data_IF_015730495287
#
_entry.id   IF_015730495287
#
_cell.length_a   1.000
_cell.length_b   1.000
_cell.length_c   1.000
_cell.angle_alpha   90.00
_cell.angle_beta   90.00
_cell.angle_gamma   90.00
#
_symmetry.space_group_name_H-M   'P 1'
#
loop_
_entity.id
_entity.type
_entity.pdbx_description
1 polymer ?
#
# COMPACT_ATOMS: atom_id res chain seq x y z
N UNK A 1 14.82 9.20 -6.29
CA UNK A 1 13.60 9.18 -5.00
C UNK A 1 12.25 10.05 -5.23
N UNK A 2 12.63 11.45 -4.94
CA UNK A 2 11.61 12.61 -5.01
C UNK A 2 10.29 11.94 -5.31
N UNK A 3 10.30 11.95 -7.07
CA UNK A 3 8.94 11.43 -8.23
C UNK A 3 8.89 10.48 -7.60
N UNK A 4 9.23 9.03 -7.66
CA UNK A 4 9.19 7.87 -7.76
C UNK A 4 8.27 8.12 -6.31
N UNK A 5 8.15 8.05 -4.94
CA UNK A 5 7.79 8.15 -3.40
C UNK A 5 6.67 8.69 -3.34
N UNK A 6 6.61 10.47 -4.34
CA UNK A 6 5.76 11.19 -4.50
C UNK A 6 4.18 10.41 -5.08
N UNK A 7 4.55 9.85 -6.27
CA UNK A 7 4.02 8.93 -6.95
C UNK A 7 3.30 7.64 -6.48
N UNK A 8 4.15 7.22 -5.46
CA UNK A 8 3.95 6.05 -4.49
C UNK A 8 2.53 6.43 -3.52
N UNK A 9 3.10 7.60 -2.78
CA UNK A 9 2.02 8.47 -1.94
C UNK A 9 0.63 8.56 -2.52
N UNK A 10 0.57 9.38 -4.55
CA UNK A 10 -0.40 9.54 -4.49
C UNK A 10 -1.20 8.26 -4.68
N UNK A 11 -0.72 7.16 -5.18
CA UNK A 11 -1.41 5.83 -5.70
C UNK A 11 -1.81 5.34 -4.43
N UNK A 12 -1.39 5.50 -3.51
CA UNK A 12 -1.88 4.80 -2.04
C UNK A 12 -2.86 5.64 -1.39
N UNK A 13 -3.06 6.64 -1.78
CA UNK A 13 -4.64 7.87 -2.00
C UNK A 13 -5.65 7.18 -3.07
N UNK A 14 -5.11 7.28 -3.81
CA UNK A 14 -6.23 6.47 -5.25
C UNK A 14 -6.62 5.65 -5.04
N UNK A 15 -5.97 4.44 -4.12
CA UNK A 15 -6.66 3.04 -4.15
C UNK A 15 -8.09 3.46 -3.30
N UNK A 16 -7.91 3.67 -1.86
CA UNK A 16 -9.09 3.90 -1.26
C UNK A 16 -10.19 4.68 -1.58
N UNK A 17 -9.80 5.85 -2.50
CA UNK A 17 -10.60 7.25 -3.13
C UNK A 17 -11.23 6.58 -4.06
N UNK A 18 -10.36 5.92 -4.96
CA UNK A 18 -11.58 4.81 -6.52
C UNK A 18 -12.41 3.93 -6.16
N UNK A 19 -11.71 3.52 -5.04
CA UNK A 19 -12.20 2.00 -4.90
C UNK A 19 -13.81 1.99 -4.84
N UNK A 20 -14.35 1.40 -5.51
CA UNK A 20 -16.17 1.54 -5.39
C UNK A 20 -16.50 1.03 -3.70
N UNK A 21 -17.22 2.01 -2.97
CA UNK A 21 -17.57 1.38 -1.91
C UNK A 21 -19.21 0.83 -2.23
N UNK A 22 -19.59 -0.16 -2.09
CA UNK A 22 -21.25 -0.84 -2.25
C UNK A 22 -20.84 -1.72 -0.68
N UNK A 23 -22.87 -2.50 -0.39
CA UNK A 23 -22.07 -3.50 0.49
C UNK A 23 -21.78 -4.38 0.44
N UNK A 24 -21.11 -5.00 0.58
CA UNK A 24 -19.78 -6.72 -0.17
C UNK A 24 -20.94 -7.79 0.90
N UNK A 25 -21.17 -7.42 1.94
CA UNK A 25 -22.22 -8.21 2.48
C UNK A 25 -23.55 -9.02 1.58
N UNK A 26 -23.78 -8.11 0.63
CA UNK A 26 -25.07 -8.13 0.16
C UNK A 26 -24.39 -8.92 -1.47
N UNK A 27 -24.97 -9.87 -2.33
CA UNK A 27 -24.35 -10.57 -3.43
C UNK A 27 -24.92 -9.42 -4.52
N UNK A 28 -25.47 -8.52 -4.19
CA UNK A 28 -26.05 -7.19 -5.35
C UNK A 28 -24.54 -5.95 -4.83
N UNK A 29 -24.28 -5.65 -3.62
CA UNK A 29 -23.35 -5.06 -3.87
C UNK A 29 -21.79 -5.56 -4.07
N UNK A 30 -21.45 -6.83 -3.38
CA UNK A 30 -20.41 -7.44 -4.12
C UNK A 30 -20.18 -7.08 -5.47
N UNK A 31 -21.12 -7.51 -6.44
CA UNK A 31 -20.79 -8.00 -7.90
C UNK A 31 -21.10 -6.31 -8.25
N UNK A 32 -21.61 -5.28 -7.62
CA UNK A 32 -21.29 -3.97 -7.99
C UNK A 32 -19.96 -3.04 -7.77
N UNK A 33 -19.53 -3.65 -6.54
CA UNK A 33 -17.84 -3.60 -6.37
C UNK A 33 -16.78 -3.97 -7.26
N UNK A 34 -16.83 -5.15 -6.78
CA UNK A 34 -15.82 -5.89 -7.57
C UNK A 34 -15.61 -6.16 -9.13
N UNK A 35 -16.92 -5.79 -9.54
CA UNK A 35 -17.27 -6.28 -10.97
C UNK A 35 -17.44 -4.75 -11.76
N UNK A 36 -16.50 -4.15 -10.91
CA UNK A 36 -16.32 -2.49 -11.78
C UNK A 36 -14.79 -2.38 -12.27
N UNK A 37 -14.32 -1.58 -13.32
CA UNK A 37 -13.36 -1.34 -13.89
C UNK A 37 -12.99 -0.48 -12.77
N UNK A 38 -13.41 0.05 -12.00
CA UNK A 38 -13.14 1.39 -11.04
C UNK A 38 -12.49 0.35 -9.61
N UNK A 39 -12.68 -1.35 -9.03
CA UNK A 39 -11.90 -2.07 -8.91
C UNK A 39 -10.66 -2.17 -9.03
N UNK A 40 -10.63 -2.75 -10.47
CA UNK A 40 -9.43 -2.67 -10.84
C UNK A 40 -8.34 -1.87 -10.49
N UNK A 41 -8.48 -0.80 -10.91
CA UNK A 41 -7.89 0.55 -11.44
C UNK A 41 -7.62 0.80 -9.82
N UNK A 42 -8.26 0.86 -8.96
CA UNK A 42 -8.10 1.12 -7.83
C UNK A 42 -6.79 0.42 -6.97
N UNK A 43 -6.94 -1.64 -7.43
CA UNK A 43 -6.33 -2.31 -6.73
C UNK A 43 -4.53 -1.88 -7.24
N UNK A 44 -4.67 -1.92 -8.48
CA UNK A 44 -3.51 -1.61 -9.43
C UNK A 44 -2.76 -0.19 -8.75
N UNK A 45 -3.77 0.58 -8.76
CA UNK A 45 -2.53 1.59 -7.16
C UNK A 45 -1.74 1.32 -6.37
N UNK A 46 -2.37 0.52 -5.55
CA UNK A 46 -1.90 -0.05 -4.46
C UNK A 46 -0.90 -0.73 -4.74
N UNK A 47 -0.77 -1.70 -5.39
CA UNK A 47 0.19 -2.49 -6.26
C UNK A 47 1.39 -1.92 -6.85
N UNK A 48 0.85 -0.82 -7.96
CA UNK A 48 2.13 -0.50 -8.25
C UNK A 48 2.72 0.60 -6.74
N UNK A 49 2.04 1.38 -6.17
CA UNK A 49 2.05 1.94 -4.66
C UNK A 49 3.63 0.79 -3.99
N UNK A 50 3.00 0.01 -3.93
CA UNK A 50 4.00 -1.19 -3.13
C UNK A 50 5.47 -1.25 -3.78
N UNK A 51 5.25 -1.55 -5.60
CA UNK A 51 6.18 -1.45 -6.07
C UNK A 51 7.24 -0.24 -6.28
N UNK A 52 6.93 0.66 -6.04
CA UNK A 52 7.59 2.60 -6.50
C UNK A 52 8.32 2.38 -4.87
N UNK A 53 7.81 2.30 -3.80
CA UNK A 53 8.62 2.62 -2.84
C UNK A 53 10.20 1.78 -2.57
N UNK A 54 10.30 0.35 -2.45
CA UNK A 54 11.50 0.11 -2.27
C UNK A 54 12.15 0.77 -3.57
N UNK A 55 12.13 0.62 -4.63
CA UNK A 55 12.93 2.01 -5.75
C UNK A 55 13.77 2.98 -5.34
N UNK A 56 12.55 3.92 -3.98
CA UNK A 56 12.90 5.20 -4.17
C UNK A 56 13.86 4.54 -2.43
N UNK A 57 13.55 3.90 -1.76
CA UNK A 57 14.00 3.87 -1.12
C UNK A 57 16.00 3.13 -0.86
N UNK A 58 15.97 2.67 -2.07
CA UNK A 58 17.35 2.24 -2.39
C UNK A 58 18.42 3.72 -2.44
N UNK A 59 17.63 4.61 -2.79
CA UNK A 59 18.70 5.79 -2.16
C UNK A 59 19.20 6.46 -0.69
N UNK A 60 18.06 6.12 0.16
CA UNK A 60 17.76 5.97 1.32
C UNK A 60 18.82 4.88 1.95
N UNK A 61 18.51 3.77 2.25
CA UNK A 61 18.81 2.50 3.04
C UNK A 61 18.60 1.45 2.81
N UNK A 62 19.44 0.65 1.92
CA UNK A 62 19.35 -0.31 0.67
C UNK A 62 18.66 -2.14 1.73
N UNK A 63 18.81 -1.80 2.79
CA UNK A 63 18.58 -3.35 3.73
C UNK A 63 17.15 -2.80 4.02
N UNK A 64 16.82 -1.61 4.17
CA UNK A 64 15.12 -1.32 4.48
C UNK A 64 14.71 -1.66 3.23
N UNK A 65 15.04 -0.91 2.02
CA UNK A 65 14.94 -1.17 0.15
C UNK A 65 14.08 -2.57 0.15
N UNK A 66 15.62 -3.68 0.37
CA UNK A 66 14.90 -5.23 0.18
C UNK A 66 13.94 -5.66 1.03
N UNK A 67 13.48 -5.22 2.44
CA UNK A 67 13.36 -5.68 3.28
C UNK A 67 11.87 -5.42 2.93
N UNK A 68 11.43 -3.52 2.27
CA UNK A 68 10.36 -3.54 2.07
C UNK A 68 10.09 -4.42 0.74
N UNK A 69 10.90 -4.76 -0.10
CA UNK A 69 10.66 -5.53 -1.33
C UNK A 69 10.00 -7.07 -1.00
N UNK A 70 10.68 -7.64 -0.37
CA UNK A 70 10.43 -8.99 0.49
C UNK A 70 8.82 -8.86 0.78
N UNK A 71 8.37 -7.73 1.71
CA UNK A 71 6.93 -7.23 1.95
C UNK A 71 5.62 -7.37 0.51
N UNK A 72 6.57 -6.68 0.27
CA UNK A 72 5.35 -6.35 -1.15
C UNK A 72 5.40 -7.46 -2.36
N UNK A 73 6.60 -8.41 -2.27
CA UNK A 73 6.27 -9.48 -2.82
C UNK A 73 5.21 -10.70 -2.31
N UNK A 74 5.40 -10.59 -0.50
CA UNK A 74 4.39 -11.32 0.10
C UNK A 74 2.96 -10.93 -0.11
N UNK A 75 2.91 -9.77 -0.36
CA UNK A 75 1.59 -8.74 -0.14
C UNK A 75 0.83 -8.90 -1.59
N UNK A 76 1.47 -8.92 -2.66
CA UNK A 76 0.95 -8.35 -4.43
C UNK A 76 0.45 -9.91 -4.55
N UNK A 77 0.52 -10.93 -4.10
CA UNK A 77 -0.50 -12.28 -4.27
C UNK A 77 -1.86 -12.16 -4.14
N UNK A 78 -1.90 -11.49 -2.85
CA UNK A 78 -3.13 -11.64 -2.18
C UNK A 78 -3.88 -10.17 -3.10
N UNK A 79 -3.71 -9.29 -3.39
CA UNK A 79 -3.73 -7.78 -4.14
C UNK A 79 -3.82 -8.36 -6.08
N UNK A 80 -3.24 -9.27 -6.14
CA UNK A 80 -3.93 -10.25 -7.06
C UNK A 80 -5.05 -10.93 -7.84
N UNK A 81 -5.33 -11.75 -6.43
CA UNK A 81 -6.50 -12.39 -6.30
C UNK A 81 -7.41 -11.70 -5.90
N UNK A 82 -7.62 -10.63 -5.07
CA UNK A 82 -8.51 -9.51 -5.08
C UNK A 82 -8.57 -8.69 -6.02
N UNK A 83 -8.12 -8.09 -6.97
CA UNK A 83 -8.02 -7.66 -7.85
C UNK A 83 -8.80 -8.54 -9.21
N UNK A 84 -8.02 -9.09 -9.69
CA UNK A 84 -8.00 -9.97 -11.07
C UNK A 84 -9.21 -10.80 -10.54
N UNK A 85 -8.90 -12.14 -9.16
CA UNK A 85 -9.84 -12.98 -9.32
C UNK A 85 -11.44 -12.45 -9.09
N UNK A 86 -11.59 -11.82 -8.31
CA UNK A 86 -12.50 -11.19 -7.74
C UNK A 86 -13.61 -10.49 -8.48
N UNK A 87 -12.79 -9.75 -9.49
CA UNK A 87 -13.41 -9.17 -10.49
C UNK A 87 -13.81 -9.75 -11.75
N UNK A 88 -13.20 -11.32 -11.90
CA UNK A 88 -13.66 -12.13 -12.82
C UNK A 88 -15.06 -12.61 -12.37
N UNK A 89 -14.95 -13.03 -11.15
CA UNK A 89 -16.25 -13.81 -10.65
C UNK A 89 -17.07 -12.95 -10.07
N UNK A 90 -17.18 -11.65 -9.88
CA UNK A 90 -17.97 -10.79 -9.91
C UNK A 90 -19.34 -11.34 -9.77
N UNK A 91 -20.41 -12.01 -10.84
CA UNK A 91 -20.87 -11.91 -11.32
C UNK A 91 -21.92 -13.17 -11.43
N UNK A 92 -21.01 -14.12 -10.75
CA UNK A 92 -21.29 -15.49 -9.91
C UNK A 92 -22.64 -15.11 -8.69
N UNK A 93 -23.68 -16.65 -8.98
CA UNK A 93 -24.79 -16.45 -8.15
C UNK A 93 -23.75 -17.00 -6.76
N UNK A 94 -22.82 -17.52 -6.58
CA UNK A 94 -22.55 -17.81 -5.18
C UNK A 94 -20.65 -16.41 -4.79
N UNK A 95 -20.88 -15.48 -5.25
CA UNK A 95 -19.68 -14.31 -5.17
C UNK A 95 -19.59 -14.45 -3.85
N UNK A 96 -20.24 -14.13 -2.94
CA UNK A 96 -20.00 -14.33 -1.61
C UNK A 96 -19.22 -15.28 -1.00
N UNK A 97 -19.70 -16.54 -1.07
CA UNK A 97 -18.46 -17.76 -0.82
C UNK A 97 -17.32 -17.87 -1.67
N UNK A 98 -17.20 -17.29 -2.88
CA UNK A 98 -16.52 -17.46 -3.46
C UNK A 98 -15.03 -16.37 -2.95
N UNK A 99 -15.56 -15.10 -2.90
CA UNK A 99 -14.73 -14.20 -2.46
C UNK A 99 -14.47 -14.25 -0.60
N UNK A 100 -14.70 -14.96 0.08
CA UNK A 100 -14.58 -15.56 1.59
C UNK A 100 -13.77 -16.36 1.21
N UNK A 101 -13.74 -17.23 0.12
CA UNK A 101 -12.41 -18.21 0.14
C UNK A 101 -11.55 -17.76 -0.21
N UNK A 102 -11.00 -16.55 -1.08
CA UNK A 102 -10.33 -15.98 -1.92
C UNK A 102 -9.73 -15.26 -1.04
N UNK A 103 -10.40 -14.54 0.04
CA UNK A 103 -9.80 -13.59 1.38
C UNK A 103 -9.36 -13.77 2.60
N UNK A 104 -9.93 -14.98 2.87
CA UNK A 104 -10.07 -15.85 4.31
C UNK A 104 -9.40 -16.89 4.27
N UNK A 105 -8.82 -17.25 3.53
CA UNK A 105 -7.99 -18.40 3.11
C UNK A 105 -6.85 -18.00 4.00
N UNK A 106 -6.33 -19.75 4.95
CA UNK A 106 -5.25 -19.24 5.67
C UNK A 106 -3.89 -19.04 5.90
N UNK A 107 -3.32 -19.49 4.11
CA UNK A 107 -2.03 -19.07 3.57
C UNK A 107 -2.47 -17.87 2.51
N UNK A 108 -3.17 -17.65 2.45
CA UNK A 108 -3.17 -16.05 1.95
C UNK A 108 -3.25 -14.92 2.64
N UNK A 109 -3.96 -15.14 3.77
CA UNK A 109 -4.41 -14.09 4.52
C UNK A 109 -2.77 -13.78 5.27
N UNK A 110 -2.11 -15.23 6.21
CA UNK A 110 -1.13 -15.15 6.42
C UNK A 110 0.33 -14.62 5.99
N UNK A 111 -0.01 -14.61 4.47
CA UNK A 111 0.92 -14.62 3.55
C UNK A 111 1.18 -13.02 3.44
N UNK A 112 0.07 -12.39 3.16
CA UNK A 112 -0.23 -10.99 3.45
C UNK A 112 -0.25 -10.16 4.50
N UNK A 113 -0.86 -10.55 5.27
CA UNK A 113 -0.05 -10.03 6.71
C UNK A 113 1.50 -9.51 6.90
N UNK A 114 1.80 -10.99 7.00
CA UNK A 114 3.92 -11.15 6.95
C UNK A 114 4.44 -9.71 6.11
N UNK A 115 3.44 -10.06 5.13
CA UNK A 115 4.17 -8.67 4.11
C UNK A 115 3.91 -6.99 4.38
N UNK A 116 2.45 -7.58 4.87
CA UNK A 116 2.60 -6.05 5.45
C UNK A 116 3.25 -5.58 6.52
N UNK A 117 3.28 -6.48 7.47
CA UNK A 117 4.41 -6.40 8.62
C UNK A 117 5.40 -6.38 8.66
N UNK A 118 6.33 -6.90 7.82
CA UNK A 118 7.41 -6.67 6.90
C UNK A 118 7.68 -5.07 6.23
N UNK A 119 6.78 -4.66 5.34
CA UNK A 119 6.77 -3.27 5.18
C UNK A 119 6.82 -2.60 5.87
N UNK A 120 6.44 -2.44 7.10
CA UNK A 120 6.05 -2.00 8.39
C UNK A 120 7.60 -1.56 9.07
N UNK A 121 8.38 -2.93 9.16
CA UNK A 121 9.40 -2.80 9.96
C UNK A 121 10.47 -2.02 8.91
N UNK A 122 10.93 -1.92 7.73
CA UNK A 122 11.32 -1.51 6.46
C UNK A 122 10.75 -0.14 7.08
N UNK A 123 9.65 0.62 7.09
CA UNK A 123 9.48 1.70 7.29
C UNK A 123 9.88 2.50 8.77
N UNK A 124 10.23 1.74 9.46
CA UNK A 124 10.44 1.89 10.93
C UNK A 124 12.20 2.21 11.02
N UNK A 125 12.35 1.24 10.26
CA UNK A 125 14.01 1.55 9.96
C UNK A 125 14.39 2.66 9.32
N UNK A 126 13.90 3.19 8.34
CA UNK A 126 13.85 4.74 7.61
C UNK A 126 13.86 5.22 8.28
N UNK A 127 12.49 5.43 9.11
CA UNK A 127 12.79 6.61 10.46
C UNK A 127 13.75 6.12 11.64
N UNK A 128 14.61 5.25 11.77
CA UNK A 128 15.75 5.11 12.33
C UNK A 128 16.57 5.66 12.16
N UNK A 129 16.76 5.76 10.57
CA UNK A 129 17.97 5.92 9.97
C UNK A 129 18.07 7.65 9.55
N UNK A 130 16.89 8.15 9.86
CA UNK A 130 16.85 9.52 9.24
C UNK A 130 16.71 10.08 10.13
N UNK A 131 15.64 9.81 11.43
CA UNK A 131 15.63 10.27 12.40
C UNK A 131 14.57 11.62 12.49
N UNK A 132 13.55 12.08 11.37
CA UNK A 132 13.38 13.19 11.04
C UNK A 132 11.72 12.81 10.83
N UNK A 133 10.63 14.43 11.31
CA UNK A 133 9.28 14.31 11.21
C UNK A 133 9.22 13.65 9.76
N UNK A 134 9.54 13.46 8.58
CA UNK A 134 8.57 13.45 7.42
C UNK A 134 8.91 11.62 7.63
N UNK A 135 10.74 11.12 8.11
CA UNK A 135 10.01 9.55 8.14
C UNK A 135 9.67 8.95 9.29
N UNK A 136 9.45 9.60 10.47
CA UNK A 136 8.40 9.19 11.40
C UNK A 136 7.06 8.94 10.85
N UNK A 137 6.35 10.13 10.28
CA UNK A 137 5.25 10.11 9.20
C UNK A 137 4.83 9.28 8.13
N UNK A 138 5.82 8.67 7.41
CA UNK A 138 5.96 8.18 6.57
C UNK A 138 6.11 6.41 7.14
N UNK A 139 6.74 5.97 8.61
CA UNK A 139 6.90 4.89 8.94
C UNK A 139 5.03 4.86 9.81
N UNK A 140 4.78 5.67 10.24
CA UNK A 140 3.41 5.61 10.79
C UNK A 140 2.34 5.29 9.71
N UNK A 141 1.99 5.62 8.33
CA UNK A 141 1.69 5.49 7.22
C UNK A 141 1.83 3.45 6.88
N UNK A 142 2.57 3.02 7.33
CA UNK A 142 2.95 1.60 6.69
C UNK A 142 2.59 0.91 8.34
N UNK A 143 2.96 1.41 9.33
CA UNK A 143 2.61 0.96 10.38
C UNK A 143 1.34 0.86 10.85
N UNK A 144 0.36 1.24 10.04
CA UNK A 144 -0.98 1.36 10.19
C UNK A 144 -1.91 1.11 9.00
N UNK A 145 -0.95 0.62 7.81
CA UNK A 145 -1.72 -0.03 6.77
C UNK A 145 -2.05 -1.47 6.91
N UNK A 146 -2.19 -2.31 8.00
CA UNK A 146 -2.68 -3.61 8.52
C UNK A 146 -4.10 -2.81 9.21
N UNK A 147 -3.71 -2.58 10.01
CA UNK A 147 -4.97 -2.15 11.02
C UNK A 147 -6.27 -1.64 10.26
N UNK A 148 -6.33 -0.65 9.18
CA UNK A 148 -6.94 0.33 8.33
C UNK A 148 -8.22 -0.61 7.69
N UNK A 149 -7.37 -1.76 7.20
CA UNK A 149 -8.27 -2.87 6.65
C UNK A 149 -9.56 -3.24 7.58
N UNK A 150 -9.41 -3.10 8.61
CA UNK A 150 -10.80 -3.68 9.90
C UNK A 150 -11.47 -1.96 10.14
N UNK A 151 -11.08 -1.59 9.20
CA UNK A 151 -11.93 0.30 9.18
C UNK A 151 -13.16 1.17 8.73
N UNK A 152 -14.10 1.62 8.61
CA UNK A 152 -15.00 2.52 7.26
C UNK A 152 -14.17 2.52 6.53
N UNK A 153 -14.58 3.09 5.26
CA UNK A 153 -14.75 3.51 3.65
C UNK A 153 -13.60 5.27 4.41
N UNK A 154 -14.32 5.90 5.07
CA UNK A 154 -13.86 6.89 5.53
C UNK A 154 -12.44 6.75 5.94
N UNK A 155 -12.13 6.13 7.32
CA UNK A 155 -11.33 6.06 7.77
C UNK A 155 -9.58 5.51 6.66
N UNK A 156 -9.84 4.67 6.22
CA UNK A 156 -9.36 4.01 4.88
C UNK A 156 -8.73 5.17 3.97
N UNK A 157 -9.55 5.80 3.75
CA UNK A 157 -9.37 7.38 2.89
C UNK A 157 -8.57 8.58 3.74
N UNK A 158 -8.85 8.78 4.59
CA UNK A 158 -7.92 8.88 5.56
C UNK A 158 -6.58 8.49 6.14
N UNK A 159 -6.51 7.30 5.73
CA UNK A 159 -5.10 6.76 5.75
C UNK A 159 -4.53 6.80 4.56
N UNK A 160 -5.09 6.71 2.99
CA UNK A 160 -4.64 7.35 2.41
C UNK A 160 -4.08 8.38 2.03
N UNK A 161 -4.83 9.22 2.93
CA UNK A 161 -4.08 10.69 3.38
C UNK A 161 -2.92 10.54 3.61
N UNK A 162 -2.83 10.58 4.92
CA UNK A 162 -1.75 10.04 5.91
C UNK A 162 -0.40 9.16 5.16
N UNK A 163 -0.64 8.30 3.93
CA UNK A 163 -0.17 7.88 2.89
C UNK A 163 0.77 8.65 2.13
N UNK A 164 0.12 9.72 1.27
CA UNK A 164 0.46 10.45 0.29
C UNK A 164 1.81 11.68 1.12
N UNK A 165 0.69 11.93 2.71
CA UNK A 165 1.41 13.05 3.39
C UNK A 165 2.75 12.49 3.88
N UNK A 166 3.38 11.33 4.10
CA UNK A 166 4.15 10.99 4.70
C UNK A 166 4.98 10.63 3.43
N UNK A 167 4.48 9.77 2.51
CA UNK A 167 5.85 9.66 1.29
C UNK A 167 6.00 10.72 0.30
N UNK A 168 5.38 12.17 0.35
CA UNK A 168 5.02 13.28 -0.36
C UNK A 168 6.72 14.23 0.34
N UNK A 169 6.31 13.90 1.83
CA UNK A 169 7.33 15.02 3.16
C UNK A 169 8.15 14.34 3.09
N UNK A 170 8.52 12.78 3.43
CA UNK A 170 9.94 12.13 3.16
C UNK A 170 10.48 12.54 2.14
N UNK A 171 9.59 12.41 0.62
CA UNK A 171 10.51 12.39 -0.78
C UNK A 171 11.39 13.84 -0.89
N UNK A 172 10.22 15.13 -0.27
CA UNK A 172 11.23 16.68 -0.55
C UNK A 172 11.83 16.93 0.78
N UNK A 173 11.49 16.01 1.70
CA UNK A 173 12.75 16.62 2.89
C UNK A 173 14.22 15.95 2.59
N UNK A 174 14.02 15.05 2.08
CA UNK A 174 15.47 14.07 1.54
C UNK A 174 16.16 14.83 0.50
N UNK A 175 15.09 15.03 -0.41
CA UNK A 175 15.75 15.62 -1.82
C UNK A 175 16.38 17.54 -1.27
N UNK A 176 15.89 18.25 -0.27
CA UNK A 176 16.75 19.48 0.13
C UNK A 176 17.86 18.70 1.24
N UNK A 177 17.59 17.88 1.66
CA UNK A 177 19.10 17.40 2.41
C UNK A 177 20.33 17.46 1.41
N UNK A 178 19.81 16.68 0.62
CA UNK A 178 20.75 16.32 -0.39
C UNK A 178 21.16 17.64 -1.27
N UNK A 179 20.15 18.69 -1.48
CA UNK A 179 20.98 19.93 -1.95
C UNK A 179 21.89 20.73 -1.21
N UNK A 180 21.32 20.57 0.23
CA UNK A 180 22.01 21.45 0.83
C UNK A 180 23.78 20.71 1.22
N UNK A 181 23.55 19.59 1.57
CA UNK A 181 24.75 18.92 1.67
C UNK A 181 25.27 17.69 0.60
N UNK A 182 25.96 18.40 -0.52
CA UNK A 182 26.22 17.72 -1.77
C UNK A 182 26.99 16.14 -1.59
N UNK A 183 27.96 15.93 -0.29
CA UNK A 183 28.78 14.69 -0.32
C UNK A 183 27.76 14.23 0.32
N UNK A 184 26.91 14.10 0.78
CA UNK A 184 25.60 12.91 1.28
C UNK A 184 25.26 12.12 -0.11
N UNK A 185 25.40 12.71 -1.36
CA UNK A 185 24.95 11.85 -2.40
C UNK A 185 25.77 10.89 -2.79
N UNK A 186 27.14 11.17 -2.87
CA UNK A 186 28.37 10.16 -2.90
C UNK A 186 28.53 8.85 -1.96
N UNK A 187 28.20 8.95 -0.81
CA UNK A 187 28.12 8.01 0.05
C UNK A 187 26.99 6.81 0.08
#
# INVERSE_FOLDING_TARGET
MKWTLSAAGLLFLLYPALRPWHDETTAAGAAASMGSTAWVLSHLCAMIGFILVPIALLEVHRTAAITFWVGAGLTLPYYGAEDFGLHAIAQQPNVLDLAEAVRYNPFAVTTFALGLVTMGVAAVVVALKLRTTAAVVFAAGFALFLPQFFTPPAVRIAHGVLMVVGCVWLAWDSARRQAEHPQLAAA
#
